data_IF_099390662656
#
_entry.id   IF_099390662656
#
_cell.length_a   1.000
_cell.length_b   1.000
_cell.length_c   1.000
_cell.angle_alpha   90.00
_cell.angle_beta   90.00
_cell.angle_gamma   90.00
#
_symmetry.space_group_name_H-M   'P 1'
#
loop_
_entity.id
_entity.type
_entity.pdbx_description
1 polymer ?
#
# COMPACT_ATOMS: atom_id res chain seq x y z
N UNK A 1 -4.52 -13.06 -2.23
CA UNK A 1 -4.19 -11.38 -2.66
C UNK A 1 -3.55 -10.69 -1.65
N UNK A 2 -2.39 -9.87 -1.81
CA UNK A 2 -1.57 -8.84 -0.86
C UNK A 2 -1.68 -7.43 -1.38
N UNK A 3 -2.77 -6.41 -0.61
CA UNK A 3 -2.14 -5.54 -1.30
C UNK A 3 -0.85 -4.71 -0.63
N UNK A 4 0.27 -4.20 -1.53
CA UNK A 4 1.73 -3.57 -1.02
C UNK A 4 1.24 -1.88 -0.83
N UNK A 5 1.29 -1.72 0.33
CA UNK A 5 1.61 -0.39 0.75
C UNK A 5 2.38 0.65 0.22
N UNK A 6 2.30 1.60 0.03
CA UNK A 6 3.37 2.90 -1.07
C UNK A 6 4.43 2.75 -0.01
N UNK A 7 5.25 2.52 1.44
CA UNK A 7 6.56 2.66 1.58
C UNK A 7 7.18 1.13 0.64
N UNK A 8 6.56 0.22 0.53
CA UNK A 8 6.88 -1.14 0.42
C UNK A 8 6.83 -1.00 -1.84
N UNK A 9 6.34 -0.34 -2.12
CA UNK A 9 5.99 -0.36 -3.53
C UNK A 9 7.80 0.55 -3.84
N UNK A 10 8.27 1.66 -3.19
CA UNK A 10 9.39 2.34 -3.32
C UNK A 10 10.55 1.70 -3.14
N UNK A 11 10.42 0.71 -2.44
CA UNK A 11 12.02 -0.29 -2.01
C UNK A 11 11.24 -1.53 -2.80
N UNK A 12 10.21 -1.51 -3.73
CA UNK A 12 10.36 -2.86 -3.86
C UNK A 12 11.22 -3.77 -4.09
N UNK A 13 12.31 -3.51 -4.90
CA UNK A 13 13.43 -4.34 -5.18
C UNK A 13 13.88 -5.28 -4.03
N UNK A 14 13.81 -4.57 -2.87
CA UNK A 14 14.66 -5.09 -1.63
C UNK A 14 13.78 -6.03 -0.93
N UNK A 15 12.50 -6.49 -1.35
CA UNK A 15 11.92 -7.65 -1.09
C UNK A 15 11.95 -8.76 -1.79
N UNK A 16 11.17 -9.84 -0.38
CA UNK A 16 11.54 -11.50 -1.08
C UNK A 16 9.51 -11.34 -1.57
N UNK A 17 9.09 -11.31 -2.60
CA UNK A 17 7.95 -11.87 -2.72
C UNK A 17 7.50 -13.02 -3.24
N UNK A 18 6.37 -14.08 -2.61
CA UNK A 18 6.23 -15.58 -2.86
C UNK A 18 5.63 -16.06 -3.69
N UNK A 19 6.02 -16.49 -4.96
CA UNK A 19 5.60 -16.69 -6.79
C UNK A 19 3.98 -17.12 -6.70
N UNK A 20 3.68 -18.08 -5.36
CA UNK A 20 2.51 -18.04 -5.09
C UNK A 20 1.09 -17.16 -4.60
N UNK A 21 1.98 -15.81 -4.34
CA UNK A 21 1.21 -15.30 -4.17
C UNK A 21 0.74 -14.28 -5.09
N UNK A 22 -1.11 -13.76 -5.04
CA UNK A 22 -0.90 -12.39 -5.86
C UNK A 22 -0.72 -11.39 -5.00
N UNK A 23 -0.15 -10.41 -5.56
CA UNK A 23 0.38 -9.08 -5.35
C UNK A 23 -0.41 -8.06 -6.06
N UNK A 24 -0.90 -6.81 -5.69
CA UNK A 24 -1.74 -5.99 -5.86
C UNK A 24 -1.21 -4.66 -5.40
N UNK A 25 -1.46 -3.17 -5.95
CA UNK A 25 -1.22 -1.95 -5.79
C UNK A 25 -2.23 -1.11 -5.77
N UNK A 26 -2.40 0.12 -5.05
CA UNK A 26 -3.72 0.34 -5.05
C UNK A 26 -3.49 1.92 -5.75
N UNK A 27 -4.31 2.19 -6.60
CA UNK A 27 -4.43 3.61 -7.27
C UNK A 27 -3.98 4.92 -6.27
N UNK A 28 -4.31 4.82 -5.15
CA UNK A 28 -3.90 5.60 -4.18
C UNK A 28 -3.01 5.66 -4.07
N UNK A 29 -2.00 4.63 -3.87
CA UNK A 29 -0.17 4.56 -3.52
C UNK A 29 0.26 4.82 -4.83
N UNK A 30 -0.08 4.96 -6.36
CA UNK A 30 0.12 5.72 -7.27
C UNK A 30 -0.31 7.34 -7.50
N UNK A 31 -1.26 7.64 -6.98
CA UNK A 31 -0.89 9.25 -6.72
C UNK A 31 -0.08 10.27 -6.00
N UNK A 32 0.46 8.81 -4.23
CA UNK A 32 1.41 9.25 -3.41
C UNK A 32 2.59 9.47 -4.26
N UNK A 33 3.34 8.09 -5.25
CA UNK A 33 3.88 8.02 -6.40
C UNK A 33 4.16 9.77 -7.18
N UNK A 34 2.95 9.73 -7.46
CA UNK A 34 3.21 10.57 -8.39
C UNK A 34 3.57 12.23 -7.79
N UNK A 35 2.71 12.39 -6.62
CA UNK A 35 3.35 13.65 -5.70
C UNK A 35 4.93 13.40 -5.38
N UNK A 36 5.29 12.69 -5.51
CA UNK A 36 6.68 12.03 -4.77
C UNK A 36 7.88 12.64 -6.19
N UNK A 37 7.21 12.55 -7.26
CA UNK A 37 7.66 12.76 -8.66
C UNK A 37 8.32 14.28 -8.39
N UNK A 38 7.08 15.31 -8.01
CA UNK A 38 6.74 16.53 -7.97
C UNK A 38 7.43 17.09 -6.81
N UNK A 39 7.18 16.70 -6.08
CA UNK A 39 8.06 17.08 -5.14
C UNK A 39 9.23 16.85 -4.79
N UNK A 40 10.07 16.34 -5.78
CA UNK A 40 11.54 15.98 -5.81
C UNK A 40 12.26 17.45 -6.32
N UNK A 41 13.13 17.25 -5.25
CA UNK A 41 14.45 18.62 -5.29
C UNK A 41 15.40 18.62 -5.84
N UNK A 42 15.98 17.70 -6.74
CA UNK A 42 16.75 17.31 -7.66
C UNK A 42 16.38 16.65 -8.87
N UNK A 43 16.91 16.99 -10.10
CA UNK A 43 17.58 16.22 -10.89
C UNK A 43 17.61 14.68 -10.77
N UNK A 44 18.18 14.23 -10.35
CA UNK A 44 18.43 12.68 -9.72
C UNK A 44 17.28 12.23 -8.98
N UNK A 45 16.55 13.17 -8.03
CA UNK A 45 15.42 12.51 -7.77
C UNK A 45 14.39 12.19 -8.17
N UNK A 46 14.13 13.13 -9.34
CA UNK A 46 13.19 13.29 -10.09
C UNK A 46 13.61 11.90 -11.24
N UNK A 47 14.34 12.15 -11.65
CA UNK A 47 14.73 10.37 -12.23
C UNK A 47 14.38 9.10 -12.23
N UNK A 48 15.29 9.12 -10.70
CA UNK A 48 14.50 7.88 -9.46
C UNK A 48 13.78 7.16 -9.69
N UNK A 49 12.57 8.43 -9.17
CA UNK A 49 11.43 8.27 -9.16
C UNK A 49 10.20 7.96 -9.69
N UNK A 50 10.97 8.99 -11.25
CA UNK A 50 10.09 8.70 -12.42
C UNK A 50 10.46 7.04 -12.49
N UNK A 51 11.80 6.99 -13.15
CA UNK A 51 11.48 5.45 -13.15
C UNK A 51 10.78 4.22 -12.32
N UNK A 52 11.20 4.78 -10.88
CA UNK A 52 10.43 3.90 -9.93
C UNK A 52 8.93 3.42 -10.45
N UNK A 53 7.95 4.59 -10.50
CA UNK A 53 6.90 4.59 -11.29
C UNK A 53 6.59 3.78 -12.42
N UNK A 54 7.60 4.00 -13.51
CA UNK A 54 7.63 3.52 -14.69
C UNK A 54 7.68 2.30 -14.69
N UNK A 55 8.17 1.85 -13.67
CA UNK A 55 8.81 0.13 -13.58
C UNK A 55 7.34 -0.72 -12.34
N UNK A 56 6.91 0.02 -11.92
CA UNK A 56 5.43 0.11 -11.10
C UNK A 56 4.31 -0.06 -12.16
N UNK A 57 4.53 0.74 -12.59
CA UNK A 57 3.06 1.10 -14.12
C UNK A 57 3.45 -0.45 -14.96
N UNK A 58 4.51 -1.09 -15.30
CA UNK A 58 4.97 -1.55 -16.17
C UNK A 58 4.35 -3.49 -15.47
N UNK A 59 4.09 -3.35 -13.83
CA UNK A 59 4.03 -4.50 -13.41
C UNK A 59 2.88 -4.94 -12.43
N UNK A 60 1.89 -3.57 -12.21
CA UNK A 60 0.42 -3.27 -11.74
C UNK A 60 -0.39 -3.32 -12.37
N UNK A 61 -1.58 -3.62 -12.51
CA UNK A 61 -2.84 -3.31 -12.85
C UNK A 61 -3.13 -2.48 -11.55
N UNK A 62 -3.22 -0.86 -11.42
CA UNK A 62 -3.58 -0.62 -9.99
C UNK A 62 -5.30 -0.65 -9.54
N UNK A 63 -5.35 -0.95 -8.26
CA UNK A 63 -6.91 -1.36 -7.94
C UNK A 63 -7.31 -0.23 -7.69
N UNK A 64 -8.40 0.55 -8.42
CA UNK A 64 -9.32 1.34 -8.22
C UNK A 64 -10.50 1.20 -6.97
N UNK A 65 -10.49 2.90 -6.70
CA UNK A 65 -11.00 3.10 -5.37
C UNK A 65 -12.40 2.89 -5.68
N UNK A 66 -13.08 1.55 -6.38
CA UNK A 66 -14.13 1.56 -6.74
C UNK A 66 -15.86 1.57 -5.66
N UNK A 67 -16.96 1.76 -6.05
CA UNK A 67 -18.11 2.08 -5.17
C UNK A 67 -17.45 1.05 -4.16
N UNK A 68 -17.57 -0.69 -4.43
CA UNK A 68 -17.51 -1.28 -3.67
C UNK A 68 -16.75 -1.37 -2.50
N UNK A 69 -15.50 -0.66 -2.86
CA UNK A 69 -14.38 -0.20 -1.73
C UNK A 69 -14.71 0.93 -0.87
N UNK A 70 -15.56 1.50 -1.79
CA UNK A 70 -16.07 2.99 -0.49
C UNK A 70 -17.31 2.33 0.39
N UNK A 71 -17.99 1.17 0.39
CA UNK A 71 -18.76 0.51 0.99
C UNK A 71 -17.51 -0.06 2.52
N UNK A 72 -16.90 -0.80 1.92
CA UNK A 72 -15.76 -1.17 2.63
C UNK A 72 -15.29 -0.57 3.61
N UNK A 73 -15.11 1.01 2.96
CA UNK A 73 -14.35 2.49 3.80
C UNK A 73 -15.27 2.71 4.69
N UNK A 74 -16.62 2.59 4.60
CA UNK A 74 -17.88 3.25 5.55
C UNK A 74 -17.41 1.87 7.00
N UNK A 75 -17.33 0.66 6.80
CA UNK A 75 -17.23 -0.13 7.44
C UNK A 75 -16.07 0.02 8.60
N UNK A 76 -14.96 -0.07 7.60
CA UNK A 76 -13.67 -0.08 8.21
C UNK A 76 -13.16 1.00 8.96
N UNK A 77 -13.69 2.10 8.49
CA UNK A 77 -12.87 3.54 9.29
C UNK A 77 -14.40 3.58 10.32
N UNK A 78 -15.45 2.99 10.22
CA UNK A 78 -16.52 2.57 11.65
C UNK A 78 -16.37 2.16 12.51
N UNK A 79 -15.61 1.28 12.31
CA UNK A 79 -15.55 -0.16 13.22
C UNK A 79 -14.11 0.64 14.20
N UNK A 80 -13.09 0.89 13.39
CA UNK A 80 -11.71 1.84 13.82
C UNK A 80 -12.11 2.49 15.21
N UNK A 81 -13.02 4.29 14.54
CA UNK A 81 -13.22 5.00 15.38
C UNK A 81 -14.01 4.40 16.61
N UNK A 82 -14.75 3.17 16.16
CA UNK A 82 -15.77 2.74 17.62
C UNK A 82 -14.75 2.57 18.76
N UNK A 83 -13.34 1.65 18.29
CA UNK A 83 -12.56 1.52 19.25
C UNK A 83 -11.81 2.91 19.87
N UNK A 84 -12.23 3.91 19.59
CA UNK A 84 -11.15 4.95 20.13
C UNK A 84 -9.87 5.26 18.81
N UNK A 85 -9.56 4.49 18.56
CA UNK A 85 -8.58 4.73 17.05
C UNK A 85 -8.85 5.98 16.27
N UNK A 86 -7.67 6.51 16.28
CA UNK A 86 -7.33 7.48 15.62
C UNK A 86 -7.24 7.28 13.66
N UNK A 87 -8.18 7.27 13.13
CA UNK A 87 -8.33 6.75 11.94
C UNK A 87 -6.94 7.50 10.76
N UNK A 88 -6.38 7.23 9.96
CA UNK A 88 -5.82 7.78 9.01
C UNK A 88 -6.70 7.58 7.56
N UNK A 89 -6.84 8.92 6.51
CA UNK A 89 -7.88 8.72 5.83
C UNK A 89 -7.22 7.71 4.62
N UNK A 90 -5.78 7.70 4.00
CA UNK A 90 -5.26 7.00 3.50
C UNK A 90 -5.10 5.53 3.78
N UNK A 91 -4.41 5.06 5.02
CA UNK A 91 -4.47 3.73 5.48
C UNK A 91 -5.55 3.46 5.68
N UNK A 92 -6.52 3.68 6.06
CA UNK A 92 -8.40 3.85 6.05
C UNK A 92 -8.88 3.00 4.75
N UNK A 93 -8.13 3.97 3.17
CA UNK A 93 -9.10 3.36 2.07
C UNK A 93 -8.18 2.29 1.75
N UNK A 94 -6.63 1.87 2.29
CA UNK A 94 -5.91 1.38 1.05
C UNK A 94 -6.79 -0.38 2.53
N UNK A 95 -6.73 -0.17 3.03
CA UNK A 95 -7.55 -1.14 4.44
C UNK A 95 -8.88 -1.57 3.68
N UNK A 96 -9.68 -0.90 3.32
CA UNK A 96 -10.73 -0.42 2.73
C UNK A 96 -10.77 -1.50 1.22
N UNK A 97 -10.06 -1.59 0.71
CA UNK A 97 -9.49 -2.15 -0.66
C UNK A 97 -8.94 -3.75 -0.50
N UNK A 98 -8.52 -3.51 0.50
CA UNK A 98 -7.97 -5.14 1.09
C UNK A 98 -9.02 -5.67 2.17
N UNK A 99 -10.17 -5.50 1.96
CA UNK A 99 -11.59 -5.72 2.55
C UNK A 99 -12.30 -6.36 1.52
N UNK A 100 -12.50 -5.23 0.66
CA UNK A 100 -13.15 -5.46 -0.28
C UNK A 100 -12.71 -6.95 -1.40
N UNK A 101 -11.42 -6.90 -1.28
CA UNK A 101 -10.76 -7.67 -2.03
C UNK A 101 -11.02 -9.25 -1.41
N UNK A 102 -10.89 -9.42 0.03
CA UNK A 102 -10.42 -10.07 1.15
C UNK A 102 -8.60 -10.85 0.83
N UNK A 103 -8.52 -9.81 1.11
CA UNK A 103 -6.72 -9.49 0.67
C UNK A 103 -6.26 -8.73 2.06
N UNK A 104 -4.91 -9.00 2.15
CA UNK A 104 -4.09 -8.31 3.23
C UNK A 104 -3.45 -7.18 2.36
N UNK A 105 -2.88 -6.72 3.60
CA UNK A 105 -1.90 -5.42 3.66
C UNK A 105 -0.16 -5.76 3.89
N UNK A 106 0.47 -5.34 3.14
CA UNK A 106 1.90 -5.73 3.02
C UNK A 106 2.02 -3.85 3.49
N UNK A 107 2.99 -3.65 4.52
CA UNK A 107 3.58 -2.58 5.54
C UNK A 107 4.59 -2.51 5.77
N UNK A 108 5.04 -1.34 6.15
CA UNK A 108 6.37 -1.66 7.01
C UNK A 108 6.12 -0.62 8.01
N UNK A 109 4.90 -0.23 8.50
CA UNK A 109 4.06 0.78 9.01
C UNK A 109 2.95 0.11 9.60
N UNK A 110 3.13 -1.41 10.43
CA UNK A 110 2.61 -2.29 11.47
C UNK A 110 1.44 -1.35 11.74
N UNK A 111 2.20 -0.63 12.86
CA UNK A 111 1.17 0.31 13.75
C UNK A 111 -0.30 1.13 13.04
N UNK A 112 0.04 1.69 12.27
CA UNK A 112 -0.58 2.68 11.47
C UNK A 112 -1.97 1.93 10.72
N UNK A 113 -1.95 0.29 10.54
CA UNK A 113 -2.90 -0.56 10.31
C UNK A 113 -3.61 -1.06 11.38
N UNK A 114 -2.81 -0.96 12.93
CA UNK A 114 -3.63 -1.55 13.74
C UNK A 114 -5.10 -0.98 13.99
N UNK A 115 -5.72 -0.06 14.10
CA UNK A 115 -7.24 0.28 13.54
C UNK A 115 -7.81 -0.99 12.70
N UNK A 116 -7.11 -1.22 12.33
CA UNK A 116 -8.23 -2.45 11.16
C UNK A 116 -7.67 -3.89 11.27
N UNK A 117 -6.85 -4.62 12.14
CA UNK A 117 -6.28 -5.67 12.01
C UNK A 117 -7.20 -6.73 12.32
N UNK A 118 -8.71 -6.23 12.75
CA UNK A 118 -9.85 -7.23 13.50
C UNK A 118 -10.62 -7.53 12.19
N UNK A 119 -10.53 -6.79 10.35
CA UNK A 119 -10.95 -7.22 9.44
C UNK A 119 -10.03 -7.10 8.33
N UNK A 120 -8.99 -6.79 8.49
CA UNK A 120 -7.19 -7.08 7.63
C UNK A 120 -6.33 -7.80 8.24
N UNK A 121 -5.72 -8.43 7.32
CA UNK A 121 -4.62 -9.48 7.54
C UNK A 121 -3.53 -8.29 7.20
N UNK A 122 -2.53 -7.82 8.33
CA UNK A 122 -1.88 -6.95 7.93
C UNK A 122 -0.06 -7.81 8.11
N UNK A 123 0.56 -7.93 6.71
CA UNK A 123 2.00 -8.29 7.18
C UNK A 123 3.19 -7.59 6.83
N UNK A 124 4.24 -7.90 7.25
CA UNK A 124 5.32 -7.12 6.84
C UNK A 124 6.28 -8.09 5.96
N UNK A 125 6.84 -6.58 4.99
CA UNK A 125 7.95 -7.42 3.97
C UNK A 125 9.19 -8.29 4.67
N UNK A 126 9.32 -8.97 3.67
CA UNK A 126 10.64 -10.30 4.22
C UNK A 126 11.42 -9.57 3.25
N UNK A 127 13.04 -9.60 3.73
CA UNK A 127 13.96 -8.14 2.83
C UNK A 127 14.69 -9.69 2.06
N UNK A 128 15.32 -9.37 0.78
CA UNK A 128 16.01 -10.29 0.17
C UNK A 128 17.30 -10.20 1.07
N UNK A 129 18.04 -11.56 1.28
CA UNK A 129 19.30 -11.77 1.80
C UNK A 129 20.29 -11.32 0.38
N UNK A 130 21.09 -10.52 1.22
CA UNK A 130 22.80 -9.66 1.03
C UNK A 130 22.45 -8.28 0.48
N UNK A 131 21.09 -8.21 0.96
CA UNK A 131 20.91 -6.69 0.88
C UNK A 131 21.29 -6.03 1.81
N UNK A 132 22.50 -4.96 1.61
CA UNK A 132 22.79 -4.23 3.09
C UNK A 132 22.47 -2.68 2.40
N UNK A 133 21.67 -1.53 4.24
CA UNK A 133 21.39 -1.15 4.15
C UNK A 133 22.05 0.25 4.23
#
# INVERSE_FOLDING_TARGET
MIILDTNVLIDFDRYLFDAGEAYAASILSRAELEFGVQAATSPEQIAKRTQRLNQLDARFDWLPMDKESTRSYGLVAAGAKATGAKVRGKDALIAAQAHRHGAGVMTLNVDDFKPFAHLVTVLTPTPRLGIVD
#
